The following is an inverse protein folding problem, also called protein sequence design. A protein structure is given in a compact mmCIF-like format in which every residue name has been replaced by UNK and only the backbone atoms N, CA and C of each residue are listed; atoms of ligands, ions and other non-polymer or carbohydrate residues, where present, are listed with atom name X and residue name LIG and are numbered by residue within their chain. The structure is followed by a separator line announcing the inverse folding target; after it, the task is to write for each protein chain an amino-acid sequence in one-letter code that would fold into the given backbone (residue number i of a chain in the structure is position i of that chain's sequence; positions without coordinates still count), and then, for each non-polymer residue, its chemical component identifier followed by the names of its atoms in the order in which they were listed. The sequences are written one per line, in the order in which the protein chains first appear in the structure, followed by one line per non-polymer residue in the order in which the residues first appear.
data_IF_317650844568
#
_entry.id   IF_317650844568
#
_cell.length_a   1.000
_cell.length_b   1.000
_cell.length_c   1.000
_cell.angle_alpha   90.00
_cell.angle_beta   90.00
_cell.angle_gamma   90.00
#
_symmetry.space_group_name_H-M   'P 1'
#
loop_
_entity.id
_entity.type
_entity.pdbx_description
1 polymer ?
#
# COMPACT_ATOMS: atom_id res chain seq x y z
N UNK A 1 -43.86 -2.02 11.75
CA UNK A 1 -42.44 -1.55 11.82
C UNK A 1 -41.86 -2.77 12.22
N UNK A 2 -41.60 -3.50 13.06
CA UNK A 2 -40.86 -4.16 13.92
C UNK A 2 -40.21 -5.47 12.59
N UNK A 3 -40.78 -5.80 11.83
CA UNK A 3 -40.23 -6.31 10.66
C UNK A 3 -38.79 -5.77 9.65
N UNK A 4 -39.68 -4.51 9.40
CA UNK A 4 -38.50 -3.37 8.89
C UNK A 4 -37.50 -3.22 9.54
N UNK A 5 -37.44 -2.78 11.05
CA UNK A 5 -36.42 -2.87 12.16
C UNK A 5 -35.50 -3.95 11.99
N UNK A 6 -35.78 -4.95 11.75
CA UNK A 6 -35.19 -6.46 12.10
C UNK A 6 -34.13 -6.26 10.50
N UNK A 7 -34.92 -6.47 9.53
CA UNK A 7 -34.40 -6.51 8.06
C UNK A 7 -32.92 -5.62 7.96
N UNK A 8 -33.48 -4.20 8.70
CA UNK A 8 -32.59 -3.12 8.40
C UNK A 8 -31.42 -3.20 9.14
N UNK A 9 -31.55 -3.79 10.66
CA UNK A 9 -30.36 -3.69 11.09
C UNK A 9 -29.62 -5.23 10.37
N UNK A 10 -30.32 -6.65 9.80
CA UNK A 10 -29.15 -7.47 9.45
C UNK A 10 -29.05 -6.83 8.66
N UNK A 11 -29.59 -5.88 7.42
CA UNK A 11 -28.68 -5.04 5.93
C UNK A 11 -27.28 -4.69 6.51
N UNK A 12 -27.34 -3.77 7.84
CA UNK A 12 -26.64 -3.50 8.45
C UNK A 12 -25.29 -4.17 8.87
N UNK A 13 -25.73 -5.17 9.46
CA UNK A 13 -24.66 -6.09 10.17
C UNK A 13 -24.18 -6.82 8.95
N UNK A 14 -24.61 -6.94 7.70
CA UNK A 14 -23.92 -7.66 6.50
C UNK A 14 -23.25 -6.71 5.89
N UNK A 15 -23.44 -5.36 5.98
CA UNK A 15 -23.28 -4.62 5.44
C UNK A 15 -21.87 -4.39 5.33
N UNK A 16 -21.61 -4.42 7.28
CA UNK A 16 -20.43 -3.95 8.15
C UNK A 16 -19.79 -5.37 7.83
N UNK A 17 -20.27 -6.50 7.39
CA UNK A 17 -19.25 -7.69 7.67
C UNK A 17 -18.55 -7.60 5.74
N UNK A 18 -19.12 -7.23 5.32
CA UNK A 18 -18.68 -7.17 3.91
C UNK A 18 -17.53 -6.33 3.76
N UNK A 19 -17.96 -4.73 4.45
CA UNK A 19 -16.94 -3.68 4.58
C UNK A 19 -15.72 -4.07 4.94
N UNK A 20 -15.96 -5.10 6.16
CA UNK A 20 -14.57 -4.62 7.09
C UNK A 20 -13.73 -6.25 6.49
N UNK A 21 -14.57 -6.87 5.70
CA UNK A 21 -13.32 -8.02 4.96
C UNK A 21 -12.76 -8.05 3.85
N UNK A 22 -13.60 -6.80 3.13
CA UNK A 22 -13.01 -6.37 1.60
C UNK A 22 -11.69 -5.53 1.77
N UNK A 23 -12.56 -4.34 2.81
CA UNK A 23 -11.29 -3.18 2.79
C UNK A 23 -11.34 -2.64 4.51
N UNK A 24 -11.76 -3.44 5.04
CA UNK A 24 -10.86 -2.88 6.45
C UNK A 24 -9.62 -3.34 6.66
N UNK A 25 -8.96 -2.94 7.77
CA UNK A 25 -7.81 -2.74 8.33
C UNK A 25 -6.60 -4.66 8.23
N UNK A 26 -7.65 -5.24 8.67
CA UNK A 26 -7.79 -7.00 8.06
C UNK A 26 -8.19 -7.14 6.64
N UNK A 27 -8.30 -6.86 5.66
CA UNK A 27 -9.38 -7.28 4.70
C UNK A 27 -8.13 -7.33 3.83
N UNK A 28 -9.17 -8.01 2.98
CA UNK A 28 -8.49 -8.56 1.58
C UNK A 28 -7.28 -7.50 0.36
N UNK A 29 -8.22 -6.34 0.28
CA UNK A 29 -6.87 -5.70 -0.16
C UNK A 29 -5.43 -5.05 0.94
N UNK A 30 -5.63 -5.00 1.86
CA UNK A 30 -4.56 -4.50 2.80
C UNK A 30 -3.77 -6.20 2.74
N UNK A 31 -4.02 -7.06 2.76
CA UNK A 31 -3.51 -8.15 2.43
C UNK A 31 -2.51 -8.51 1.03
N UNK A 32 -3.68 -7.79 0.06
CA UNK A 32 -2.35 -7.74 -1.35
C UNK A 32 -1.56 -6.57 -1.74
N UNK A 33 -2.04 -5.67 -0.92
CA UNK A 33 -0.69 -4.68 -0.67
C UNK A 33 0.23 -5.24 0.24
N UNK A 34 -0.23 -6.04 1.52
CA UNK A 34 0.97 -6.38 2.02
C UNK A 34 1.97 -7.50 1.48
N UNK A 35 1.38 -8.49 0.35
CA UNK A 35 1.85 -9.36 -0.36
C UNK A 35 3.05 -8.62 -1.14
N UNK A 36 2.25 -7.59 -2.01
CA UNK A 36 3.13 -6.70 -3.18
C UNK A 36 4.46 -5.68 -2.35
N UNK A 37 4.45 -5.42 -0.93
CA UNK A 37 5.24 -4.60 -0.48
C UNK A 37 6.42 -5.81 0.25
N UNK A 38 5.96 -6.89 0.59
CA UNK A 38 7.00 -8.08 0.81
C UNK A 38 7.67 -8.37 -0.37
N UNK A 39 6.87 -8.48 -1.51
CA UNK A 39 7.64 -8.91 -2.49
C UNK A 39 8.88 -7.55 -3.08
N UNK A 40 8.30 -6.56 -2.88
CA UNK A 40 9.19 -5.53 -3.30
C UNK A 40 10.69 -5.14 -2.42
N UNK A 41 10.22 -5.63 -0.76
CA UNK A 41 11.37 -6.30 -0.18
C UNK A 41 12.25 -6.86 -0.38
N UNK A 42 11.48 -8.37 -0.44
CA UNK A 42 12.96 -9.09 -1.21
C UNK A 42 13.61 -9.14 -2.00
N UNK A 43 12.77 -8.04 -3.12
CA UNK A 43 14.05 -8.27 -4.53
C UNK A 43 15.11 -6.40 -3.62
N UNK A 44 14.67 -5.91 -2.81
CA UNK A 44 15.43 -4.80 -2.64
C UNK A 44 16.60 -5.69 -1.95
N UNK A 45 16.55 -6.55 -0.99
CA UNK A 45 16.98 -7.29 -0.01
C UNK A 45 18.25 -8.10 -0.72
N UNK A 46 17.99 -8.38 -1.90
CA UNK A 46 17.95 -8.94 -2.89
C UNK A 46 19.13 -8.66 -3.83
N UNK A 47 19.33 -7.56 -3.85
CA UNK A 47 19.94 -6.45 -4.99
C UNK A 47 21.07 -6.01 -3.57
N UNK A 48 20.60 -5.56 -2.35
CA UNK A 48 21.42 -4.94 -1.00
C UNK A 48 22.68 -5.82 -1.17
N UNK A 49 21.72 -7.50 -0.95
CA UNK A 49 23.12 -8.49 -0.93
C UNK A 49 24.26 -8.86 -2.24
N UNK A 50 23.87 -8.62 -3.08
CA UNK A 50 25.12 -8.53 -4.36
C UNK A 50 25.48 -7.40 -4.22
N UNK A 51 25.10 -6.18 -3.99
CA UNK A 51 25.76 -5.12 -3.87
C UNK A 51 26.98 -5.44 -3.14
N UNK A 52 26.45 -5.61 -1.26
CA UNK A 52 27.41 -6.10 -0.13
C UNK A 52 28.83 -7.13 -0.65
N UNK A 53 28.21 -8.04 -1.41
CA UNK A 53 29.00 -9.01 -1.61
C UNK A 53 30.21 -8.61 -3.00
N UNK A 54 29.82 -7.67 -3.59
CA UNK A 54 30.81 -7.46 -4.74
C UNK A 54 31.62 -6.17 -3.91
N UNK A 55 31.23 -5.24 -3.17
CA UNK A 55 32.17 -4.71 -2.00
C UNK A 55 33.11 -4.99 -1.62
N UNK A 56 32.49 -6.52 -0.84
CA UNK A 56 33.29 -7.22 -0.19
C UNK A 56 34.37 -7.82 -0.50
N UNK A 57 34.00 -8.29 -1.89
CA UNK A 57 35.32 -8.85 -2.84
C UNK A 57 36.02 -7.59 -3.02
N UNK A 58 35.89 -6.35 -3.63
CA UNK A 58 36.56 -5.20 -3.50
C UNK A 58 37.63 -5.12 -2.32
N UNK A 59 36.88 -4.73 -1.63
CA UNK A 59 37.51 -4.73 0.21
C UNK A 59 38.61 -5.50 0.04
N UNK A 60 38.51 -6.86 -0.49
CA UNK A 60 39.14 -7.76 -0.02
C UNK A 60 40.64 -7.75 -0.68
N UNK A 61 39.94 -7.74 -1.84
CA UNK A 61 40.82 -8.06 -3.36
C UNK A 61 42.34 -6.34 -2.76
N UNK A 62 41.33 -5.05 -2.46
CA UNK A 62 42.51 -4.25 -1.92
C UNK A 62 43.33 -4.45 -0.57
N UNK A 63 42.88 -5.25 0.14
CA UNK A 63 43.49 -5.36 2.01
C UNK A 63 44.40 -6.47 0.83
N UNK A 64 44.21 -7.45 0.40
CA UNK A 64 45.17 -8.59 0.15
C UNK A 64 46.64 -8.23 -1.04
N UNK A 65 46.02 -7.34 -1.86
CA UNK A 65 46.90 -7.16 -2.95
C UNK A 65 47.95 -6.11 -3.16
N UNK A 66 48.77 -5.47 -2.81
CA UNK A 66 49.24 -4.14 -2.98
C UNK A 66 49.50 -4.09 -3.72
N UNK A 67 49.48 -4.83 -5.19
CA UNK A 67 49.13 -3.82 -6.59
C UNK A 67 48.13 -2.72 -6.62
N UNK A 68 46.93 -3.86 -6.12
CA UNK A 68 44.83 -3.25 -6.18
C UNK A 68 45.07 -1.68 -5.48
N UNK A 69 45.82 -1.99 -4.48
CA UNK A 69 45.83 -0.78 -3.33
C UNK A 69 46.57 0.14 -4.26
N UNK A 70 47.69 -0.06 -4.52
CA UNK A 70 48.49 1.31 -5.22
C UNK A 70 47.50 1.92 -6.44
N UNK A 71 46.91 0.78 -7.27
CA UNK A 71 45.97 1.66 -8.57
C UNK A 71 45.01 2.21 -8.09
N UNK A 72 44.07 1.70 -6.83
CA UNK A 72 43.05 2.42 -6.44
C UNK A 72 43.41 3.87 -5.16
N UNK A 73 45.13 3.76 -5.09
CA UNK A 73 45.06 5.19 -4.16
C UNK A 73 45.73 5.84 -5.88
N UNK A 74 45.80 5.76 -6.52
CA UNK A 74 46.36 6.44 -7.60
C UNK A 74 45.19 6.80 -8.45
N UNK A 75 43.94 6.08 -8.73
CA UNK A 75 42.26 6.79 -9.08
C UNK A 75 42.00 7.81 -8.17
N UNK A 76 42.52 7.80 -6.64
CA UNK A 76 42.37 8.74 -5.77
C UNK A 76 43.16 9.73 -5.98
N UNK A 77 43.94 9.92 -6.69
CA UNK A 77 45.20 10.91 -6.65
C UNK A 77 46.11 11.12 -5.73
N UNK A 78 46.19 9.90 -4.87
CA UNK A 78 47.64 9.42 -4.37
C UNK A 78 48.72 8.85 -5.07
N UNK A 79 50.08 9.65 -4.52
CA UNK A 79 50.96 8.80 -5.57
C UNK A 79 52.37 8.76 -4.45
N UNK A 80 53.13 7.68 -4.75
CA UNK A 80 54.29 7.49 -4.22
C UNK A 80 55.12 8.82 -4.83
N UNK A 81 56.00 8.80 -3.65
CA UNK A 81 56.96 10.42 -3.99
C UNK A 81 58.62 10.21 -5.26
N UNK A 82 58.22 8.76 -5.81
CA UNK A 82 59.47 8.22 -6.92
C UNK A 82 58.28 8.28 -7.87
N UNK A 83 57.14 8.55 -7.99
CA UNK A 83 55.95 8.50 -9.18
C UNK A 83 55.89 9.74 -10.36
N UNK A 84 56.21 9.61 -11.29
CA UNK A 84 56.12 10.85 -12.10
C UNK A 84 54.24 11.13 -12.94
N UNK A 85 53.38 11.92 -12.85
CA UNK A 85 52.78 11.71 -13.28
C UNK A 85 52.20 12.84 -14.28
N UNK A 86 51.55 12.53 -15.48
CA UNK A 86 51.16 13.67 -16.80
C UNK A 86 49.86 13.60 -16.32
N UNK A 87 49.13 14.75 -16.33
CA UNK A 87 48.07 14.97 -16.10
C UNK A 87 47.50 15.25 -17.23
N UNK A 88 46.50 14.48 -18.06
CA UNK A 88 45.85 14.71 -19.33
C UNK A 88 44.44 15.62 -19.09
N UNK A 89 44.43 16.48 -19.58
CA UNK A 89 43.29 17.18 -19.31
C UNK A 89 41.83 16.59 -20.15
N UNK A 90 41.86 15.55 -19.30
CA UNK A 90 40.27 14.78 -19.48
C UNK A 90 39.12 15.20 -18.47
N UNK A 91 38.16 15.70 -19.27
CA UNK A 91 36.92 16.48 -18.35
C UNK A 91 36.81 14.73 -17.48
N UNK A 92 36.64 15.13 -15.86
CA UNK A 92 37.11 13.95 -14.72
C UNK A 92 35.45 13.80 -15.19
N UNK A 93 35.40 12.29 -14.96
CA UNK A 93 34.11 11.67 -15.10
C UNK A 93 32.92 11.95 -13.50
N UNK A 94 31.94 12.58 -13.67
CA UNK A 94 31.28 13.12 -12.54
C UNK A 94 31.35 11.74 -11.44
N UNK A 95 31.99 11.97 -10.56
CA UNK A 95 32.36 10.56 -9.31
C UNK A 95 30.80 11.18 -8.36
N UNK A 96 29.68 10.07 -8.48
CA UNK A 96 28.66 10.11 -7.54
C UNK A 96 28.62 8.82 -6.61
N UNK A 97 29.06 10.07 -5.12
CA UNK A 97 29.47 9.12 -3.98
C UNK A 97 27.94 7.57 -4.00
N UNK A 98 28.29 6.61 -3.87
CA UNK A 98 27.19 5.66 -3.41
C UNK A 98 26.36 5.92 -2.10
N UNK A 99 24.91 6.34 -2.54
CA UNK A 99 24.32 6.71 -1.30
C UNK A 99 24.21 5.65 -0.63
N UNK A 100 24.00 5.99 0.82
CA UNK A 100 23.42 5.11 2.16
C UNK A 100 22.27 4.25 1.57
N UNK A 101 21.27 4.48 0.76
CA UNK A 101 20.07 3.97 0.91
C UNK A 101 19.23 5.21 1.31
N UNK A 102 17.96 5.16 1.04
CA UNK A 102 17.15 5.46 1.84
C UNK A 102 16.16 4.94 3.09
N UNK A 103 15.63 5.44 4.33
CA UNK A 103 14.99 4.66 5.01
C UNK A 103 13.66 4.45 4.41
N UNK A 104 13.11 3.17 4.30
CA UNK A 104 11.60 3.19 4.11
C UNK A 104 10.79 3.10 5.73
N UNK A 105 9.91 4.45 4.79
CA UNK A 105 9.31 4.38 6.12
C UNK A 105 7.87 3.01 5.99
N UNK A 106 7.67 2.03 6.52
CA UNK A 106 5.85 1.19 6.37
C UNK A 106 5.03 2.15 7.02
N UNK A 107 4.45 2.65 6.26
CA UNK A 107 2.85 3.22 6.77
C UNK A 107 1.75 2.10 6.50
N UNK A 108 1.04 1.59 7.34
CA UNK A 108 0.26 0.63 6.63
C UNK A 108 -1.18 1.08 6.50
N UNK A 109 -1.34 0.86 4.99
CA UNK A 109 -2.38 1.84 4.17
C UNK A 109 -3.37 1.04 4.15
N UNK A 110 -4.62 1.00 5.26
CA UNK A 110 -5.75 1.01 5.59
C UNK A 110 -6.78 1.93 4.52
N UNK A 111 -7.04 1.35 3.79
CA UNK A 111 -8.18 2.03 2.59
C UNK A 111 -8.68 2.69 3.35
N UNK A 112 -10.05 1.92 4.36
CA UNK A 112 -10.86 2.47 5.39
C UNK A 112 -10.58 2.40 6.86
N UNK A 113 -10.45 3.37 7.47
CA UNK A 113 -9.90 3.33 9.25
C UNK A 113 -11.59 2.46 9.54
N UNK A 114 -11.38 1.69 10.85
CA UNK A 114 -12.63 1.23 11.16
C UNK A 114 -13.65 1.87 11.56
N UNK A 115 -13.61 2.81 12.34
CA UNK A 115 -14.17 4.22 12.49
C UNK A 115 -15.56 4.15 10.91
N UNK A 116 -14.65 4.32 9.87
CA UNK A 116 -15.39 4.63 8.72
C UNK A 116 -16.72 3.65 8.35
N UNK A 117 -15.70 2.39 8.90
CA UNK A 117 -16.50 1.22 8.39
C UNK A 117 -17.82 1.03 9.24
N UNK A 118 -17.92 1.19 10.04
CA UNK A 118 -18.80 1.76 11.01
C UNK A 118 -19.83 2.58 10.41
N UNK A 119 -19.21 4.00 10.20
CA UNK A 119 -20.27 5.01 10.08
C UNK A 119 -20.62 4.53 8.60
N UNK A 120 -20.03 3.80 7.53
CA UNK A 120 -20.97 3.36 6.24
C UNK A 120 -21.79 2.53 6.72
N UNK A 121 -21.58 1.51 7.26
CA UNK A 121 -22.57 0.45 8.08
C UNK A 121 -23.52 0.92 8.72
N UNK A 122 -23.73 2.05 9.33
CA UNK A 122 -24.62 2.29 9.93
C UNK A 122 -25.47 3.22 9.21
N UNK A 123 -24.81 4.13 8.04
CA UNK A 123 -25.59 4.89 6.88
C UNK A 123 -26.74 3.91 6.45
N UNK A 124 -25.67 3.16 5.86
CA UNK A 124 -26.68 1.81 4.93
C UNK A 124 -28.03 1.35 5.81
N UNK A 125 -27.83 1.07 6.71
CA UNK A 125 -29.03 0.66 7.62
C UNK A 125 -29.88 1.68 7.73
N UNK A 126 -29.59 3.26 7.99
CA UNK A 126 -30.20 4.41 8.27
C UNK A 126 -31.10 4.38 6.78
N UNK A 127 -30.25 4.02 5.49
CA UNK A 127 -31.13 4.40 4.57
C UNK A 127 -32.62 3.27 4.17
N UNK A 128 -31.74 1.88 4.39
CA UNK A 128 -33.20 1.06 4.31
C UNK A 128 -33.73 0.87 5.40
N UNK A 129 -33.76 1.52 6.28
CA UNK A 129 -34.98 1.53 7.43
C UNK A 129 -36.14 3.23 6.50
N UNK A 130 -35.57 4.01 6.11
CA UNK A 130 -36.46 5.40 5.38
C UNK A 130 -36.69 4.54 4.28
N UNK A 131 -36.51 3.99 3.56
CA UNK A 131 -37.17 3.38 2.30
C UNK A 131 -37.88 2.53 2.42
N UNK A 132 -37.35 1.80 3.50
CA UNK A 132 -38.78 0.56 4.07
C UNK A 132 -40.14 0.87 4.57
N UNK A 133 -39.68 2.36 5.57
CA UNK A 133 -40.86 3.40 5.73
C UNK A 133 -41.78 4.05 4.72
N UNK A 134 -41.02 4.74 3.89
CA UNK A 134 -41.38 5.46 2.79
C UNK A 134 -42.41 4.03 1.44
N UNK A 135 -41.60 3.01 1.27
CA UNK A 135 -42.40 1.74 0.64
C UNK A 135 -44.14 1.47 1.40
N UNK A 136 -43.67 1.44 2.37
CA UNK A 136 -44.87 1.38 3.56
C UNK A 136 -46.12 2.07 3.56
N UNK A 137 -45.55 3.86 3.73
CA UNK A 137 -46.33 4.65 3.44
C UNK A 137 -46.97 4.69 2.20
N UNK A 138 -46.15 4.27 1.01
CA UNK A 138 -46.98 4.40 -0.62
C UNK A 138 -47.74 3.19 -0.56
N UNK A 139 -47.73 1.94 0.36
CA UNK A 139 -48.86 1.09 -0.06
C UNK A 139 -50.44 1.14 0.29
N UNK A 140 -50.67 2.54 1.60
CA UNK A 140 -52.17 2.73 1.80
C UNK A 140 -53.06 3.00 0.52
N UNK A 141 -52.00 3.41 -0.44
CA UNK A 141 -53.17 4.42 -1.79
C UNK A 141 -53.44 3.16 -2.75
N UNK A 142 -52.52 1.84 -3.15
CA UNK A 142 -53.00 1.31 -4.42
C UNK A 142 -53.74 0.24 -3.83
N UNK A 143 -54.69 0.23 -2.05
CA UNK A 143 -55.61 -0.78 -1.85
C UNK A 143 -56.85 -0.12 -1.80
N UNK A 144 -56.83 1.02 -1.85
CA UNK A 144 -58.11 2.42 -1.74
C UNK A 144 -58.58 2.28 -3.85
N UNK A 145 -57.32 2.53 -4.20
CA UNK A 145 -58.09 2.91 -6.04
C UNK A 145 -58.33 1.55 -6.41
N UNK A 146 -57.62 0.23 -6.14
CA UNK A 146 -58.49 -1.17 -6.34
C UNK A 146 -59.83 -1.45 -5.75
N UNK A 147 -59.84 -1.29 -4.68
CA UNK A 147 -61.60 -1.03 -3.94
C UNK A 147 -62.57 -0.12 -4.59
N UNK A 148 -62.19 1.02 -5.02
CA UNK A 148 -62.89 2.13 -5.93
C UNK A 148 -63.09 1.72 -7.26
N UNK A 149 -62.43 1.04 -7.98
CA UNK A 149 -62.25 0.56 -9.02
C UNK A 149 -63.62 -1.12 -9.09
N UNK A 150 -63.11 -1.81 -8.54
CA UNK A 150 -63.93 -2.71 -8.06
C UNK A 150 -65.21 -2.58 -7.24
N UNK A 151 -65.72 -1.38 -6.71
CA UNK A 151 -66.84 -1.01 -7.21
C UNK A 151 -67.90 -0.28 -7.61
N UNK A 152 -67.11 -0.02 -8.78
CA UNK A 152 -67.90 0.66 -9.60
C UNK A 152 -68.15 0.03 -10.77
N UNK A 153 -68.00 -1.49 -10.82
CA UNK A 153 -68.24 -2.69 -11.70
C UNK A 153 -69.48 -3.44 -11.00
#
# INVERSE_FOLDING_TARGET
MKRIFIASCWIGIASYCALASLVGPSGLVSCMKVATATEYMKQNAAELSSLNARYSSEWESLRTEAEATVLEARSLGYLADDEVVVRLSVAAPEFVPPSAGKRLSYEPVSVLSEGRVKELAAVAALLTVIAGMALRLAKPRQREILTQEASRT
#
